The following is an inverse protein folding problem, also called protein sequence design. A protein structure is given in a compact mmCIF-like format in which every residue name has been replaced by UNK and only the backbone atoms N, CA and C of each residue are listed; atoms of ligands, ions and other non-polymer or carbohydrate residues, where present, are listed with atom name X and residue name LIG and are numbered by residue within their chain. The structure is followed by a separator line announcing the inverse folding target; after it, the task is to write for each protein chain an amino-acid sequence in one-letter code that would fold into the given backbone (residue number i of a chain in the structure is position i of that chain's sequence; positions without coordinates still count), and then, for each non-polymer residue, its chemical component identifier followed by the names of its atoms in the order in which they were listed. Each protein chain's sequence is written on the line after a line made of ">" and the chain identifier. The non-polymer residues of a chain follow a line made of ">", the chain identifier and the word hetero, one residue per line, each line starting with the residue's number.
data_IF_025073813673
#
_entry.id   IF_025073813673
#
_cell.length_a   1.000
_cell.length_b   1.000
_cell.length_c   1.000
_cell.angle_alpha   90.00
_cell.angle_beta   90.00
_cell.angle_gamma   90.00
#
_symmetry.space_group_name_H-M   'P 1'
#
loop_
_entity.id
_entity.type
_entity.pdbx_description
1 polymer ?
#
# COMPACT_ATOMS: atom_id res chain seq x y z
N UNK A 1 5.94 -10.67 -5.99
CA UNK A 1 5.14 -10.60 -4.29
C UNK A 1 5.26 -9.13 -3.70
N UNK A 2 4.47 -8.30 -3.96
CA UNK A 2 4.80 -6.79 -3.18
C UNK A 2 4.93 -6.58 -1.87
N UNK A 3 5.96 -5.83 -1.72
CA UNK A 3 6.52 -5.05 -0.58
C UNK A 3 5.68 -3.53 -0.41
N UNK A 4 5.54 -3.43 0.79
CA UNK A 4 5.08 -2.19 1.95
C UNK A 4 5.91 -1.62 2.96
N UNK A 5 6.22 -1.14 3.42
CA UNK A 5 6.99 -0.67 4.18
C UNK A 5 6.00 0.59 4.68
N UNK A 6 6.06 0.26 6.05
CA UNK A 6 5.14 1.62 6.90
C UNK A 6 5.78 2.03 7.93
N UNK A 7 5.75 3.84 8.28
CA UNK A 7 6.43 4.42 9.20
C UNK A 7 5.20 4.76 9.60
N UNK A 8 4.88 4.82 11.06
CA UNK A 8 3.85 5.65 11.99
C UNK A 8 4.32 6.12 12.71
N UNK A 9 4.84 7.43 13.23
CA UNK A 9 4.96 8.61 13.90
C UNK A 9 6.58 8.30 14.19
N UNK A 10 6.92 7.90 13.02
CA UNK A 10 8.67 7.71 12.84
C UNK A 10 9.60 9.14 12.99
N UNK A 11 8.81 9.94 12.12
CA UNK A 11 9.47 11.58 11.98
C UNK A 11 8.91 12.36 13.15
N UNK A 12 7.66 12.21 13.15
CA UNK A 12 6.87 12.81 14.39
C UNK A 12 5.65 12.60 14.14
N UNK A 13 5.08 12.48 15.62
CA UNK A 13 3.66 12.07 15.95
C UNK A 13 2.75 12.41 15.31
N UNK A 14 1.56 11.55 14.51
CA UNK A 14 0.67 11.63 13.41
C UNK A 14 1.06 11.80 12.25
N UNK A 15 2.52 11.25 12.01
CA UNK A 15 2.90 11.12 10.59
C UNK A 15 2.77 9.37 10.29
N UNK A 16 2.35 9.64 9.26
CA UNK A 16 2.15 7.91 8.22
C UNK A 16 3.32 8.49 7.19
N UNK A 17 4.06 7.67 6.76
CA UNK A 17 5.09 7.25 5.64
C UNK A 17 4.51 5.66 5.01
N UNK A 18 4.58 5.52 3.90
CA UNK A 18 4.43 4.34 3.22
C UNK A 18 5.22 3.98 2.11
N UNK A 19 6.45 3.25 2.37
CA UNK A 19 6.86 2.86 0.68
C UNK A 19 6.82 1.78 0.03
N UNK A 20 6.20 1.67 -1.46
CA UNK A 20 5.78 0.49 -1.44
C UNK A 20 6.31 0.19 -2.85
N UNK A 21 7.15 -1.21 -3.46
CA UNK A 21 6.95 -1.63 -4.50
C UNK A 21 5.79 -2.90 -5.25
N UNK A 22 5.23 -2.58 -6.16
CA UNK A 22 4.36 -3.36 -6.90
C UNK A 22 5.21 -4.81 -7.54
N UNK A 23 5.26 -5.72 -7.20
CA UNK A 23 5.62 -6.95 -7.92
C UNK A 23 4.60 -7.73 -8.66
N UNK A 24 4.55 -7.69 -9.79
CA UNK A 24 3.54 -8.12 -10.88
C UNK A 24 3.70 -8.50 -12.38
N UNK A 25 2.97 -9.55 -12.54
CA UNK A 25 3.36 -10.23 -14.07
C UNK A 25 3.72 -8.78 -15.35
N UNK A 26 4.22 -8.72 -15.80
CA UNK A 26 4.53 -7.32 -16.85
C UNK A 26 3.72 -7.51 -17.64
N UNK A 27 2.97 -8.83 -17.99
CA UNK A 27 2.20 -8.60 -19.14
C UNK A 27 0.47 -7.89 -18.32
N UNK A 28 0.70 -8.29 -16.87
CA UNK A 28 -0.86 -7.53 -16.66
C UNK A 28 -1.02 -6.26 -16.96
N UNK A 29 -1.92 -5.57 -17.54
CA UNK A 29 -2.55 -4.44 -18.21
C UNK A 29 -2.70 -3.54 -16.42
N UNK A 30 -1.76 -2.25 -16.12
CA UNK A 30 -2.65 -1.61 -15.72
C UNK A 30 -2.26 -0.09 -15.99
N UNK A 31 -3.07 0.98 -15.24
CA UNK A 31 -2.75 2.31 -15.71
C UNK A 31 -2.22 3.17 -14.25
N UNK A 32 -0.91 4.09 -14.23
CA UNK A 32 -0.83 4.75 -13.54
C UNK A 32 -2.03 5.89 -12.20
N UNK A 33 -1.15 6.05 -11.01
CA UNK A 33 -2.41 6.37 -10.38
C UNK A 33 -2.99 8.00 -10.78
N UNK A 34 -4.30 7.45 -10.41
CA UNK A 34 -5.05 8.74 -11.50
C UNK A 34 -6.63 8.72 -10.43
N UNK A 35 -7.53 10.03 -10.49
CA UNK A 35 -8.33 10.05 -9.47
C UNK A 35 -9.12 8.99 -10.08
N UNK A 36 -9.69 8.10 -9.21
CA UNK A 36 -10.43 6.85 -8.99
C UNK A 36 -11.81 7.12 -8.44
N UNK A 37 -11.62 8.00 -7.83
CA UNK A 37 -13.47 8.98 -7.09
C UNK A 37 -13.12 10.02 -6.93
N UNK A 38 -13.94 10.65 -7.20
CA UNK A 38 -13.96 12.81 -7.20
C UNK A 38 -14.67 12.95 -5.62
N UNK A 39 -15.16 12.28 -5.24
CA UNK A 39 -15.80 12.60 -3.58
C UNK A 39 -16.24 11.41 -3.23
N UNK A 40 -15.07 11.09 -1.76
CA UNK A 40 -14.26 11.80 -1.01
C UNK A 40 -13.13 11.44 -2.58
N UNK A 41 -11.92 12.22 -2.26
CA UNK A 41 -11.40 12.27 -3.33
C UNK A 41 -10.19 11.01 -3.28
N UNK A 42 -10.12 9.95 -4.10
CA UNK A 42 -9.42 8.83 -4.05
C UNK A 42 -8.27 8.58 -5.62
N UNK A 43 -6.96 8.07 -5.41
CA UNK A 43 -6.30 8.71 -6.10
C UNK A 43 -5.65 7.15 -5.76
N UNK A 44 -5.59 6.55 -6.99
CA UNK A 44 -4.68 5.13 -7.17
C UNK A 44 -4.65 4.63 -8.43
N UNK A 45 -3.24 3.56 -8.53
CA UNK A 45 -3.16 3.05 -9.88
C UNK A 45 -4.84 1.92 -10.07
N UNK A 46 -5.02 1.98 -11.88
CA UNK A 46 -6.37 0.74 -12.20
C UNK A 46 -5.60 -0.33 -13.03
N UNK A 47 -6.05 -1.03 -12.11
CA UNK A 47 -6.05 -2.44 -12.96
C UNK A 47 -7.04 -2.87 -13.82
N UNK A 48 -6.48 -2.89 -15.29
CA UNK A 48 -7.50 -2.90 -16.24
C UNK A 48 -8.10 -4.46 -16.10
N UNK A 49 -7.34 -5.46 -15.53
CA UNK A 49 -7.87 -6.76 -16.20
C UNK A 49 -9.10 -7.39 -14.84
N UNK A 50 -9.32 -6.45 -13.40
CA UNK A 50 -9.60 -6.97 -12.59
C UNK A 50 -10.64 -5.57 -12.09
N UNK A 51 -10.25 -4.56 -12.87
CA UNK A 51 -11.05 -3.22 -12.72
C UNK A 51 -11.08 -2.79 -11.10
N UNK A 52 -9.95 -3.07 -10.23
CA UNK A 52 -9.29 -2.65 -9.04
C UNK A 52 -8.30 -1.59 -8.96
N UNK A 53 -7.56 -1.17 -7.20
CA UNK A 53 -6.52 -0.76 -7.21
C UNK A 53 -5.62 -1.62 -6.49
N UNK A 54 -4.25 -1.69 -6.74
CA UNK A 54 -3.41 -2.51 -5.10
C UNK A 54 -2.89 -1.05 -4.34
N UNK A 55 -3.16 -0.11 -4.25
CA UNK A 55 -2.79 1.22 -3.19
C UNK A 55 -3.98 2.07 -3.82
N UNK A 56 -4.45 2.88 -2.97
CA UNK A 56 -5.29 3.92 -2.53
C UNK A 56 -5.17 4.89 -1.86
N UNK A 57 -4.58 6.11 -1.91
CA UNK A 57 -4.28 7.29 -1.21
C UNK A 57 -5.73 8.19 -1.16
N UNK A 58 -6.74 8.31 -0.01
CA UNK A 58 -7.63 9.31 0.25
C UNK A 58 -7.85 10.58 0.86
N UNK A 59 -7.63 11.35 0.21
CA UNK A 59 -7.16 12.89 -0.01
C UNK A 59 -5.68 13.15 0.78
N UNK A 60 -5.86 13.52 2.31
CA UNK A 60 -4.61 13.29 2.77
C UNK A 60 -4.49 12.89 3.94
N UNK A 61 -5.71 11.70 4.24
CA UNK A 61 -6.16 10.70 5.26
C UNK A 61 -5.36 9.64 5.75
N UNK A 62 -5.12 8.47 4.60
CA UNK A 62 -5.39 7.58 4.73
C UNK A 62 -5.12 6.60 3.11
N UNK A 63 -3.69 6.01 4.02
CA UNK A 63 -3.55 4.80 2.93
C UNK A 63 -3.91 3.56 2.92
N UNK A 64 -4.57 3.15 1.74
CA UNK A 64 -5.23 1.72 1.63
C UNK A 64 -4.76 1.06 0.62
N UNK A 65 -4.45 -0.20 1.27
CA UNK A 65 -3.62 -1.30 -0.02
C UNK A 65 -3.96 -2.78 0.14
N UNK A 66 -3.73 -2.98 -1.03
CA UNK A 66 -4.00 -4.70 -0.77
C UNK A 66 -2.51 -5.55 -0.67
N UNK A 67 -2.26 -6.54 -0.38
CA UNK A 67 -1.06 -7.14 -0.64
C UNK A 67 -1.87 -8.86 -0.84
N UNK A 68 -1.23 -9.48 -1.80
CA UNK A 68 -1.41 -11.17 -1.70
C UNK A 68 -0.84 -11.82 -1.02
N UNK A 69 -1.54 -12.97 -0.30
CA UNK A 69 -1.08 -13.97 0.44
C UNK A 69 -1.56 -15.57 -0.62
N UNK A 70 -0.70 -16.16 -0.33
CA UNK A 70 -0.40 -17.64 -0.59
C UNK A 70 -1.82 -18.04 -1.16
N UNK A 71 -2.54 -18.49 -1.87
CA UNK A 71 -3.77 -19.12 -2.10
C UNK A 71 -3.48 -20.57 -1.70
N UNK A 72 -4.78 -21.12 -1.15
CA UNK A 72 -5.05 -22.51 -0.93
C UNK A 72 -4.99 -22.96 -2.44
N UNK A 73 -4.29 -24.31 -1.93
CA UNK A 73 -4.13 -25.35 -3.13
C UNK A 73 -5.60 -26.02 -3.22
N UNK A 74 -6.30 -25.59 -4.89
CA UNK A 74 -7.31 -26.24 -5.10
C UNK A 74 -8.71 -25.38 -4.64
N UNK A 75 -8.69 -24.31 -4.71
CA UNK A 75 -9.74 -23.27 -4.56
C UNK A 75 -10.00 -23.08 -5.80
N UNK A 76 -11.19 -23.32 -6.49
CA UNK A 76 -11.66 -22.77 -7.57
C UNK A 76 -11.61 -21.04 -7.77
N UNK A 77 -10.84 -20.55 -9.26
CA UNK A 77 -10.58 -19.09 -9.49
C UNK A 77 -12.11 -18.33 -9.87
N UNK A 78 -12.71 -19.32 -9.68
CA UNK A 78 -14.53 -18.35 -9.89
C UNK A 78 -15.32 -18.03 -9.51
N UNK A 79 -15.90 -17.13 -9.19
CA UNK A 79 -16.84 -15.99 -8.54
C UNK A 79 -16.16 -15.78 -7.25
N UNK A 80 -15.37 -15.06 -7.12
CA UNK A 80 -14.46 -14.26 -6.24
C UNK A 80 -14.51 -12.76 -6.59
N UNK A 81 -14.63 -11.66 -5.76
CA UNK A 81 -14.63 -10.43 -5.92
C UNK A 81 -13.29 -9.75 -6.02
N UNK A 82 -13.00 -8.97 -6.98
CA UNK A 82 -11.76 -8.21 -6.69
C UNK A 82 -11.24 -7.57 -5.54
N UNK A 83 -10.08 -8.07 -5.12
CA UNK A 83 -9.35 -7.63 -3.77
C UNK A 83 -9.16 -6.26 -4.40
N UNK A 84 -8.43 -5.65 -5.09
CA UNK A 84 -8.56 -4.31 -5.40
C UNK A 84 -9.92 -3.47 -5.83
N UNK A 85 -10.89 -3.86 -5.86
CA UNK A 85 -12.22 -3.59 -5.49
C UNK A 85 -12.72 -2.89 -3.88
N UNK A 86 -12.36 -3.79 -2.98
CA UNK A 86 -12.16 -3.55 -1.62
C UNK A 86 -11.32 -2.39 -1.47
N UNK A 87 -10.27 -2.22 -1.68
CA UNK A 87 -9.07 -1.26 -1.59
C UNK A 87 -10.14 0.03 -1.79
N UNK A 88 -10.85 -0.18 -3.13
CA UNK A 88 -11.48 1.09 -3.45
C UNK A 88 -12.87 1.41 -3.07
N UNK A 89 -13.54 0.45 -2.27
CA UNK A 89 -14.53 0.22 -1.55
C UNK A 89 -14.27 1.20 0.16
N UNK A 90 -13.28 0.81 -0.08
CA UNK A 90 -12.85 0.98 1.97
C UNK A 90 -12.40 2.75 1.90
N UNK A 91 -11.76 3.00 0.97
CA UNK A 91 -10.89 4.48 0.51
C UNK A 91 -12.18 5.35 -0.01
N UNK A 92 -13.27 4.52 -0.40
CA UNK A 92 -14.48 5.72 -0.68
C UNK A 92 -15.63 5.82 0.00
N UNK A 93 -15.30 5.27 1.67
CA UNK A 93 -16.17 5.63 2.40
C UNK A 93 -16.48 7.23 2.86
N UNK A 94 -17.61 7.18 2.85
CA UNK A 94 -18.25 8.76 3.02
C UNK A 94 -18.58 8.84 4.39
N UNK A 95 -17.42 9.13 5.52
CA UNK A 95 -17.23 9.88 6.26
C UNK A 95 -16.76 11.09 6.42
N UNK A 96 -17.83 11.64 7.03
CA UNK A 96 -17.20 12.84 7.77
C UNK A 96 -16.03 13.44 8.01
N UNK A 97 -15.85 14.77 7.75
CA UNK A 97 -14.70 15.12 8.92
C UNK A 97 -14.35 14.83 10.05
N UNK A 98 -13.31 13.85 10.48
CA UNK A 98 -13.11 13.55 12.00
C UNK A 98 -12.51 12.53 12.35
N UNK A 99 -12.72 11.69 13.16
CA UNK A 99 -12.38 10.43 14.19
C UNK A 99 -12.81 9.31 13.51
N UNK A 100 -13.93 9.48 12.59
CA UNK A 100 -14.99 8.34 12.69
C UNK A 100 -14.67 7.18 11.45
N UNK A 101 -13.45 8.02 10.64
CA UNK A 101 -13.26 7.69 9.08
C UNK A 101 -12.47 6.01 9.47
N UNK A 102 -10.96 5.64 10.28
CA UNK A 102 -10.92 4.59 10.33
C UNK A 102 -11.33 3.57 10.77
N UNK A 103 -12.84 3.38 11.87
CA UNK A 103 -13.93 2.66 12.05
C UNK A 103 -14.45 2.83 11.35
N UNK A 104 -15.52 3.65 10.21
CA UNK A 104 -15.81 3.30 9.10
C UNK A 104 -15.47 2.59 8.26
N UNK A 105 -14.09 2.54 7.62
CA UNK A 105 -13.56 2.14 6.36
C UNK A 105 -13.00 0.42 7.17
N UNK A 106 -12.84 0.46 8.38
CA UNK A 106 -13.02 -1.08 9.04
C UNK A 106 -14.72 -1.88 8.86
N UNK A 107 -15.08 -1.13 9.30
CA UNK A 107 -16.62 -1.58 8.87
C UNK A 107 -17.28 -1.82 7.83
N UNK A 108 -16.33 -1.08 6.52
CA UNK A 108 -16.82 -1.61 5.13
C UNK A 108 -16.32 -2.63 4.91
N UNK A 109 -15.05 -2.82 5.03
CA UNK A 109 -14.00 -3.91 4.99
C UNK A 109 -14.74 -5.22 5.53
N UNK A 110 -14.90 -5.37 6.86
CA UNK A 110 -15.86 -6.56 7.28
C UNK A 110 -17.36 -6.51 6.47
N UNK A 111 -17.86 -5.78 6.36
CA UNK A 111 -19.52 -6.09 5.33
C UNK A 111 -19.22 -6.43 4.36
N UNK A 112 -18.16 -6.12 3.50
CA UNK A 112 -17.34 -6.64 2.32
C UNK A 112 -17.40 -7.62 2.14
N UNK A 113 -16.39 -8.26 3.14
CA UNK A 113 -16.24 -10.10 3.56
C UNK A 113 -17.46 -10.61 3.82
N UNK A 114 -18.41 -10.23 4.61
CA UNK A 114 -20.10 -10.92 4.44
C UNK A 114 -20.63 -11.11 3.25
N UNK A 115 -20.40 -9.95 1.92
CA UNK A 115 -21.03 -9.93 0.84
C UNK A 115 -20.45 -11.01 0.01
N UNK A 116 -19.21 -11.01 0.20
CA UNK A 116 -18.97 -11.67 -1.43
C UNK A 116 -17.50 -12.67 -0.83
N UNK A 117 -17.10 -13.89 -1.48
CA UNK A 117 -15.77 -14.75 -1.69
C UNK A 117 -14.40 -13.53 -1.77
N UNK A 118 -13.58 -13.65 -1.21
CA UNK A 118 -12.03 -12.88 -1.78
C UNK A 118 -11.13 -14.14 -1.80
N UNK A 119 -10.24 -13.85 -2.88
CA UNK A 119 -8.90 -14.81 -2.36
C UNK A 119 -7.92 -14.12 -1.42
N UNK A 120 -7.41 -15.15 -0.90
CA UNK A 120 -6.47 -14.96 0.49
C UNK A 120 -5.72 -13.45 0.28
N UNK A 121 -5.46 -12.18 1.42
CA UNK A 121 -4.63 -11.32 1.08
C UNK A 121 -5.10 -10.69 2.64
N UNK A 122 -4.31 -9.72 2.73
CA UNK A 122 -3.84 -8.83 4.14
C UNK A 122 -4.21 -7.60 3.07
N UNK A 123 -5.10 -6.97 4.14
CA UNK A 123 -5.48 -5.06 3.22
C UNK A 123 -5.07 -4.28 4.44
N UNK A 124 -4.60 -3.56 4.15
CA UNK A 124 -3.69 -2.62 5.22
C UNK A 124 -4.49 -1.21 4.75
N UNK A 125 -4.65 -0.55 5.76
CA UNK A 125 -5.33 1.02 6.06
C UNK A 125 -4.19 1.61 7.30
N UNK A 126 -3.86 2.66 6.40
CA UNK A 126 -2.64 3.59 7.44
C UNK A 126 -3.38 5.55 7.07
N UNK A 127 -3.09 5.89 8.57
CA UNK A 127 -3.72 6.67 8.58
C UNK A 127 -2.91 7.03 10.22
N UNK A 128 -2.67 8.70 10.32
CA UNK A 128 -2.21 9.21 11.55
C UNK A 128 -2.96 8.98 12.72
N UNK A 129 -4.12 8.75 12.71
CA UNK A 129 -4.82 7.95 14.01
C UNK A 129 -4.73 7.03 14.50
N UNK A 130 -5.24 6.23 13.34
CA UNK A 130 -5.49 4.61 13.41
C UNK A 130 -4.20 3.90 12.32
N UNK A 131 -3.75 2.70 12.53
CA UNK A 131 -3.66 1.83 11.41
C UNK A 131 -3.82 0.89 11.83
N UNK A 132 -4.24 0.05 10.75
CA UNK A 132 -5.06 -1.46 10.94
C UNK A 132 -4.52 -2.09 9.76
N UNK A 133 -4.81 -3.58 9.80
CA UNK A 133 -4.88 -4.61 8.91
C UNK A 133 -5.73 -5.76 9.32
N UNK A 134 -6.18 -5.81 8.05
CA UNK A 134 -7.48 -7.18 8.04
C UNK A 134 -6.19 -8.50 7.41
N UNK A 135 -6.28 -9.44 8.14
CA UNK A 135 -5.29 -10.37 7.58
C UNK A 135 -6.96 -11.67 7.02
N UNK A 136 -6.79 -11.90 5.98
CA UNK A 136 -7.80 -13.07 5.42
C UNK A 136 -7.27 -14.20 4.81
N UNK A 137 -7.63 -15.14 5.38
CA UNK A 137 -6.87 -16.71 5.12
C UNK A 137 -8.20 -17.06 4.36
N UNK A 138 -7.96 -18.20 3.51
CA UNK A 138 -8.95 -19.40 3.12
C UNK A 138 -10.17 -19.88 4.44
N UNK A 139 -11.13 -19.82 4.40
CA UNK A 139 -12.12 -20.44 5.09
C UNK A 139 -12.33 -20.14 6.83
N UNK A 140 -11.44 -19.44 6.78
CA UNK A 140 -11.10 -18.40 8.02
C UNK A 140 -12.35 -17.38 8.51
N UNK A 141 -11.99 -16.53 9.77
CA UNK A 141 -12.39 -15.39 9.94
C UNK A 141 -11.41 -14.88 9.95
N UNK A 142 -11.76 -13.24 9.40
CA UNK A 142 -10.68 -12.77 8.99
C UNK A 142 -10.36 -11.88 10.32
N UNK A 143 -9.28 -12.11 10.68
CA UNK A 143 -8.93 -11.16 11.42
C UNK A 143 -7.69 -9.84 11.61
N UNK A 144 -7.90 -9.22 12.46
CA UNK A 144 -8.01 -7.33 12.66
C UNK A 144 -6.97 -7.33 13.74
N UNK A 145 -5.75 -6.46 13.08
CA UNK A 145 -4.43 -6.00 13.93
C UNK A 145 -4.50 -4.64 13.73
N UNK A 146 -4.70 -4.52 15.17
CA UNK A 146 -3.88 -2.74 14.89
C UNK A 146 -2.68 -2.86 14.40
N UNK A 147 -1.97 -2.02 14.27
CA UNK A 147 -0.31 -1.52 13.47
C UNK A 147 -0.26 -0.05 14.63
N UNK A 148 0.73 -0.77 15.38
CA UNK A 148 1.34 0.37 16.18
C UNK A 148 2.35 1.54 15.25
N UNK A 149 2.63 2.32 16.35
CA UNK A 149 3.51 3.29 16.14
C UNK A 149 4.90 2.66 16.13
N UNK A 150 5.89 2.73 14.91
CA UNK A 150 7.15 2.31 14.42
C UNK A 150 7.30 2.23 12.70
N UNK A 151 8.54 1.49 12.95
CA UNK A 151 8.71 0.90 11.17
C UNK A 151 8.03 -0.88 11.18
N UNK A 152 7.08 -0.70 10.43
CA UNK A 152 6.69 -2.21 9.92
C UNK A 152 6.81 -2.65 8.82
N UNK A 153 7.06 -3.91 8.16
CA UNK A 153 6.39 -3.81 6.91
C UNK A 153 5.94 -5.25 6.38
N UNK A 154 5.05 -5.21 5.25
CA UNK A 154 3.87 -5.73 4.97
C UNK A 154 4.59 -6.70 3.22
N UNK A 155 4.12 -8.00 3.31
CA UNK A 155 4.53 -8.39 2.09
C UNK A 155 3.63 -9.41 1.83
N UNK A 156 3.70 -10.61 1.58
CA UNK A 156 2.96 -12.00 1.18
C UNK A 156 2.85 -12.74 2.52
N UNK A 157 3.17 -12.51 3.43
CA UNK A 157 3.40 -12.72 4.68
C UNK A 157 2.90 -12.25 6.15
N UNK A 158 2.70 -12.56 7.40
CA UNK A 158 2.20 -11.31 7.82
C UNK A 158 2.84 -10.21 8.40
N UNK A 159 2.31 -9.58 9.32
CA UNK A 159 3.49 -8.03 9.68
C UNK A 159 3.90 -8.87 10.05
N UNK A 160 5.69 -7.68 9.92
CA UNK A 160 6.94 -8.15 10.33
C UNK A 160 7.43 -9.85 10.66
N UNK A 161 6.68 -10.25 9.51
CA UNK A 161 7.55 -11.69 10.02
C UNK A 161 8.76 -11.88 9.71
N UNK A 162 9.23 -12.89 10.81
CA UNK A 162 10.51 -12.55 10.44
C UNK A 162 11.74 -14.03 9.85
N UNK A 163 10.57 -14.68 9.42
CA UNK A 163 10.64 -15.73 8.53
C UNK A 163 10.81 -15.46 7.30
N UNK A 164 10.09 -13.93 6.33
CA UNK A 164 10.24 -14.05 5.44
C UNK A 164 10.89 -12.65 5.44
N UNK A 165 12.04 -13.61 4.11
CA UNK A 165 13.91 -13.10 4.41
C UNK A 165 13.68 -11.28 3.73
N UNK A 166 12.71 -10.71 3.19
CA UNK A 166 12.69 -9.56 2.95
C UNK A 166 12.23 -8.49 3.49
N UNK A 167 11.20 -9.22 4.49
CA UNK A 167 10.65 -8.63 5.86
C UNK A 167 11.85 -7.96 6.82
N UNK A 168 12.57 -9.29 7.12
CA UNK A 168 13.38 -9.51 8.07
C UNK A 168 14.25 -8.74 7.76
N UNK A 169 15.00 -8.47 6.70
CA UNK A 169 16.24 -7.78 6.26
C UNK A 169 15.73 -6.38 5.78
N UNK A 170 14.47 -5.86 5.61
CA UNK A 170 14.07 -4.27 5.42
C UNK A 170 13.77 -4.50 7.30
N UNK A 171 13.22 -5.00 8.32
CA UNK A 171 13.20 -4.24 9.18
C UNK A 171 14.22 -4.31 10.21
N UNK A 172 15.47 -4.83 10.14
CA UNK A 172 16.27 -4.54 10.38
C UNK A 172 17.44 -3.55 9.46
N UNK A 173 17.54 -3.44 8.39
CA UNK A 173 17.97 -1.57 7.88
C UNK A 173 16.93 -0.61 8.80
N UNK A 174 15.91 -0.81 8.96
CA UNK A 174 14.70 0.10 9.66
C UNK A 174 15.29 -0.29 11.02
N UNK A 175 15.92 -0.83 11.44
CA UNK A 175 16.26 -0.59 13.31
C UNK A 175 16.88 0.52 13.85
N UNK A 176 16.19 1.18 14.16
CA UNK A 176 16.39 2.50 15.36
C UNK A 176 16.90 3.54 14.26
N UNK A 177 16.58 3.27 13.08
CA UNK A 177 16.56 4.60 12.13
C UNK A 177 15.37 5.52 12.16
N UNK A 178 15.87 6.82 13.01
CA UNK A 178 15.14 8.00 13.35
C UNK A 178 14.56 8.88 12.24
N UNK A 179 14.52 8.92 10.84
CA UNK A 179 14.87 10.04 10.13
C UNK A 179 14.48 11.49 10.71
N UNK A 180 15.42 12.36 10.43
CA UNK A 180 15.65 13.42 11.00
C UNK A 180 14.68 14.27 10.16
N UNK A 181 13.61 14.03 9.09
CA UNK A 181 12.96 15.00 8.49
C UNK A 181 12.26 14.43 7.42
N UNK A 182 11.33 14.64 6.52
CA UNK A 182 10.60 13.65 5.20
C UNK A 182 11.33 13.07 4.21
N UNK A 183 12.52 14.55 3.74
CA UNK A 183 13.19 14.06 2.69
C UNK A 183 14.41 13.09 3.09
N UNK A 184 14.70 12.68 4.67
CA UNK A 184 15.57 11.92 5.25
C UNK A 184 15.02 10.43 5.30
N UNK A 185 13.26 10.38 5.67
CA UNK A 185 13.02 9.16 5.33
C UNK A 185 12.80 8.91 3.87
N UNK A 186 12.38 9.73 2.89
CA UNK A 186 12.25 9.30 1.46
C UNK A 186 13.45 8.84 0.99
N UNK A 187 14.89 9.26 0.95
CA UNK A 187 15.79 8.85 0.66
C UNK A 187 16.10 7.80 1.02
N UNK A 188 15.66 7.08 1.90
CA UNK A 188 16.08 6.32 3.02
C UNK A 188 14.94 4.94 2.06
N UNK A 189 14.02 5.20 2.14
CA UNK A 189 12.51 4.49 1.57
C UNK A 189 13.13 3.96 0.12
N UNK A 190 13.10 5.02 -0.54
CA UNK A 190 13.46 5.11 -1.76
C UNK A 190 14.97 4.01 -2.12
N UNK A 191 16.03 4.29 -1.27
CA UNK A 191 16.99 3.29 -1.50
C UNK A 191 17.08 1.73 -1.38
N UNK A 192 15.81 2.17 0.21
CA UNK A 192 15.04 0.07 -0.28
C UNK A 192 14.81 -0.17 -1.07
N UNK A 193 13.83 0.54 -1.55
CA UNK A 193 13.14 0.21 -2.70
C UNK A 193 13.29 -0.48 -3.53
N UNK A 194 14.93 0.26 -3.93
CA UNK A 194 15.55 0.16 -5.11
C UNK A 194 16.80 -1.02 -5.19
N UNK A 195 16.74 -1.68 -3.70
CA UNK A 195 17.68 -2.35 -3.40
C UNK A 195 17.56 -3.82 -3.92
N UNK A 196 18.14 -4.38 -5.11
CA UNK A 196 18.82 -5.59 -5.53
C UNK A 196 19.25 -6.86 -4.87
N UNK A 197 19.30 -6.67 -3.80
CA UNK A 197 20.08 -7.34 -2.64
C UNK A 197 21.24 -7.81 -3.31
N UNK A 198 21.54 -9.35 -2.30
CA UNK A 198 23.28 -9.83 -2.47
C UNK A 198 23.15 -11.32 -2.20
N UNK A 199 22.87 -12.15 -3.03
CA UNK A 199 22.68 -13.68 -3.03
C UNK A 199 23.60 -13.95 -1.80
N UNK A 200 24.98 -14.00 -2.61
CA UNK A 200 26.32 -14.18 -1.54
C UNK A 200 26.35 -13.95 -0.17
N UNK A 201 25.89 -12.46 0.23
CA UNK A 201 25.45 -12.72 1.40
C UNK A 201 24.20 -12.52 2.19
N UNK A 202 23.06 -13.20 1.29
CA UNK A 202 22.23 -13.69 2.00
C UNK A 202 20.92 -12.27 1.88
N UNK A 203 21.32 -11.97 1.16
CA UNK A 203 20.43 -10.09 1.46
C UNK A 203 19.12 -10.53 0.05
N UNK A 204 18.09 -10.36 0.69
CA UNK A 204 16.86 -10.39 -0.74
C UNK A 204 16.87 -9.20 -1.37
N UNK A 205 16.84 -9.65 -2.61
CA UNK A 205 16.37 -8.14 -3.42
C UNK A 205 14.75 -7.97 -3.03
N UNK A 206 14.57 -6.29 -2.99
CA UNK A 206 13.20 -5.62 -2.70
C UNK A 206 12.80 -5.12 -4.14
N UNK A 207 13.52 -4.62 -5.56
CA UNK A 207 13.33 -4.32 -6.78
C UNK A 207 13.56 -5.31 -7.49
N UNK A 208 12.55 -5.97 -8.10
CA UNK A 208 12.72 -7.72 -8.86
C UNK A 208 12.66 -7.08 -10.37
N UNK A 209 13.78 -7.71 -11.15
CA UNK A 209 14.22 -8.05 -12.54
C UNK A 209 13.81 -8.66 -13.65
N UNK A 210 13.96 -10.03 -12.70
CA UNK A 210 13.88 -11.09 -13.61
C UNK A 210 12.19 -12.05 -12.67
N UNK A 211 12.24 -13.34 -13.33
CA UNK A 211 11.22 -14.08 -12.91
C UNK A 211 9.69 -13.99 -13.33
N UNK A 212 8.76 -14.34 -12.66
CA UNK A 212 7.76 -14.42 -13.37
C UNK A 212 6.72 -13.18 -12.70
N UNK A 213 7.20 -12.18 -11.97
CA UNK A 213 6.36 -11.07 -11.34
C UNK A 213 7.74 -10.40 -11.27
N UNK A 214 7.81 -9.08 -11.75
CA UNK A 214 8.85 -8.12 -11.53
C UNK A 214 8.30 -7.12 -10.87
N UNK A 215 9.26 -6.05 -10.35
CA UNK A 215 8.69 -4.62 -9.95
C UNK A 215 8.38 -3.76 -11.25
N UNK A 216 6.83 -3.46 -11.36
CA UNK A 216 6.40 -2.60 -12.05
C UNK A 216 6.10 -1.38 -12.10
N UNK A 217 6.26 -0.99 -10.15
CA UNK A 217 5.62 0.27 -10.17
C UNK A 217 5.76 0.51 -8.60
N UNK A 218 6.78 1.99 -8.30
CA UNK A 218 6.81 1.96 -7.16
C UNK A 218 6.16 3.48 -6.21
N UNK A 219 5.74 3.44 -5.45
CA UNK A 219 4.81 4.26 -4.48
C UNK A 219 5.36 5.02 -3.42
N UNK A 220 5.17 6.23 -2.75
CA UNK A 220 5.93 6.85 -1.58
C UNK A 220 4.60 7.69 -1.02
N UNK A 221 3.72 7.39 -0.23
CA UNK A 221 2.98 8.43 0.42
C UNK A 221 3.10 8.87 1.55
N UNK A 222 2.86 10.00 1.78
CA UNK A 222 3.45 10.75 3.28
C UNK A 222 1.95 11.54 3.41
N UNK A 223 1.59 11.28 4.57
CA UNK A 223 0.78 12.20 5.54
C UNK A 223 1.16 12.91 6.76
N UNK A 224 1.28 14.12 6.61
CA UNK A 224 1.39 14.92 7.78
C UNK A 224 0.24 15.75 8.10
N UNK A 225 0.34 16.23 9.56
CA UNK A 225 -0.52 17.10 9.69
C UNK A 225 -0.99 18.17 8.54
N UNK A 226 0.01 18.88 7.24
CA UNK A 226 0.21 19.21 6.63
C UNK A 226 -0.06 19.59 5.84
N UNK A 227 -0.82 17.94 5.32
CA UNK A 227 -1.28 17.24 4.22
C UNK A 227 -0.54 16.54 3.63
N UNK A 228 -0.42 15.45 2.28
CA UNK A 228 -0.09 14.81 1.69
C UNK A 228 0.82 15.25 0.95
N UNK A 229 2.18 14.40 0.98
CA UNK A 229 3.35 13.90 -0.64
C UNK A 229 3.15 12.49 -1.13
N UNK A 230 2.33 12.38 -2.26
CA UNK A 230 2.30 11.28 -2.96
C UNK A 230 3.56 11.58 -4.35
N UNK A 231 4.32 10.29 -4.25
CA UNK A 231 5.51 10.20 -5.02
C UNK A 231 4.83 8.69 -5.33
N UNK A 232 4.85 8.54 -7.49
CA UNK A 232 4.86 7.41 -8.10
C UNK A 232 6.17 6.95 -8.99
N UNK A 233 6.87 6.22 -9.19
CA UNK A 233 7.86 5.65 -10.21
C UNK A 233 7.01 5.03 -11.20
N UNK A 234 6.51 4.83 -12.24
CA UNK A 234 5.85 3.88 -13.23
C UNK A 234 7.03 3.13 -13.83
N UNK A 235 7.41 2.31 -13.17
CA UNK A 235 8.87 1.48 -13.50
C UNK A 235 9.91 1.21 -12.06
N UNK A 236 9.92 0.53 -12.51
CA UNK A 236 11.38 -0.18 -11.19
C UNK A 236 11.92 1.17 -10.63
N UNK A 237 12.04 1.70 -9.36
CA UNK A 237 12.48 2.68 -8.44
C UNK A 237 13.90 2.96 -8.59
N UNK A 238 14.86 1.93 -9.07
CA UNK A 238 16.14 1.95 -9.84
C UNK A 238 16.18 2.64 -11.29
N UNK A 239 15.43 2.54 -11.51
CA UNK A 239 15.64 2.94 -13.13
C UNK A 239 14.73 3.97 -13.83
N UNK A 240 13.94 4.50 -12.88
CA UNK A 240 12.33 5.32 -13.27
C UNK A 240 12.27 6.64 -11.68
N UNK A 241 12.57 7.97 -12.22
CA UNK A 241 11.99 8.51 -11.68
C UNK A 241 10.79 8.41 -10.54
N UNK A 242 11.11 9.20 -9.35
CA UNK A 242 9.20 9.72 -8.69
C UNK A 242 8.96 10.71 -9.05
N UNK A 243 8.20 10.74 -9.12
CA UNK A 243 7.41 12.48 -10.14
C UNK A 243 5.53 12.48 -9.01
N UNK A 244 5.52 13.10 -9.04
CA UNK A 244 3.67 13.57 -7.81
C UNK A 244 2.71 13.14 -9.04
N UNK A 245 1.94 11.95 -9.08
CA UNK A 245 1.20 11.37 -9.79
C UNK A 245 -0.42 11.71 -9.80
N UNK A 246 -0.41 13.26 -9.08
CA UNK A 246 -1.77 13.83 -8.61
C UNK A 246 -2.24 14.46 -10.06
N UNK A 247 -3.27 14.75 -10.52
CA UNK A 247 -3.35 15.90 -11.59
C UNK A 247 -3.14 17.34 -11.36
N UNK A 248 -2.70 18.23 -11.74
CA UNK A 248 -2.52 19.15 -11.69
C UNK A 248 -4.32 19.74 -11.40
N UNK A 249 -4.46 20.33 -10.05
CA UNK A 249 -5.69 21.26 -10.08
C UNK A 249 -5.87 21.74 -11.58
N UNK A 250 -6.64 22.31 -12.13
CA UNK A 250 -6.61 22.97 -12.80
C UNK A 250 -6.82 24.46 -11.91
N UNK A 251 -6.39 25.78 -12.39
CA UNK A 251 -6.74 26.91 -11.88
C UNK A 251 -8.35 26.58 -11.57
N UNK A 252 -8.64 26.91 -10.91
CA UNK A 252 -10.31 27.18 -10.14
C UNK A 252 -10.41 28.42 -11.22
N UNK A 253 -11.09 28.33 -12.19
CA UNK A 253 -11.76 28.74 -13.31
C UNK A 253 -12.75 29.96 -12.85
N UNK A 254 -12.50 31.02 -12.91
CA UNK A 254 -13.32 32.46 -12.11
C UNK A 254 -14.58 32.14 -13.31
N UNK A 255 -15.80 31.44 -12.20
CA UNK A 255 -16.91 31.74 -13.37
C UNK A 255 -17.15 32.86 -13.38
N UNK A 256 -17.33 33.10 -15.01
CA UNK A 256 -17.54 34.66 -15.83
C UNK A 256 -19.38 34.30 -15.76
#
# INVERSE_FOLDING_TARGET
>A
MCTLILGRDVVAPGTVLLAANRDEDPARPSDPPRVLVERPRVIGGRDRRAGGTWLAVRDDRAVVAVLNRRPDPGTPASDRRSRGALVIDVASVPASDGEGFARAALDRARRALDEAAYAPFTLVYAAADTSWMIVHDAGDTAAVRTIDPGWHVVTHADLDDPTEPRTAWLMDELRGFAPASADDAERRLVALLASHGDRARGVPPVCLHEGAMVTVSASLAWITGDGLRYRHAEGRPCEHPFTDPRPRLAPAGRLA
#
